data_IF_430122274633
#
_entry.id   IF_430122274633
#
_cell.length_a   1.000
_cell.length_b   1.000
_cell.length_c   1.000
_cell.angle_alpha   90.00
_cell.angle_beta   90.00
_cell.angle_gamma   90.00
#
_symmetry.space_group_name_H-M   'P 1'
#
loop_
_entity.id
_entity.type
_entity.pdbx_description
1 polymer ?
#
# COMPACT_ATOMS: atom_id res chain seq x y z
N UNK A 1 -19.94 -12.82 0.47
CA UNK A 1 -19.21 -11.56 0.83
C UNK A 1 -17.42 -12.52 1.43
N UNK A 2 -16.67 -12.15 1.53
CA UNK A 2 -15.24 -13.03 1.77
C UNK A 2 -15.49 -12.34 3.15
N UNK A 3 -14.75 -13.44 4.46
CA UNK A 3 -14.78 -12.68 5.26
C UNK A 3 -13.74 -11.75 5.58
N UNK A 4 -13.45 -11.55 7.18
CA UNK A 4 -12.76 -10.18 7.13
C UNK A 4 -11.25 -10.50 7.42
N UNK A 5 -11.02 -11.60 7.34
CA UNK A 5 -9.32 -12.30 7.57
C UNK A 5 -8.81 -11.39 6.24
N UNK A 6 -7.37 -11.11 6.90
CA UNK A 6 -6.45 -10.12 5.58
C UNK A 6 -5.97 -11.16 4.80
N UNK A 7 -6.00 -10.56 3.19
CA UNK A 7 -5.53 -11.68 2.20
C UNK A 7 -3.71 -10.54 2.30
N UNK A 8 -3.53 -11.80 1.52
CA UNK A 8 -2.07 -11.91 1.07
C UNK A 8 -1.59 -11.55 -0.27
N UNK A 9 -0.85 -10.40 -0.33
CA UNK A 9 -0.26 -10.48 -2.07
C UNK A 9 1.25 -10.11 -1.77
N UNK A 10 1.85 -10.82 -2.88
CA UNK A 10 3.29 -10.48 -3.00
C UNK A 10 3.91 -9.74 -3.79
N UNK A 11 4.39 -9.16 -4.04
CA UNK A 11 5.05 -8.32 -5.04
C UNK A 11 6.48 -8.16 -5.29
N UNK A 12 6.68 -6.97 -5.87
CA UNK A 12 7.91 -5.81 -6.20
C UNK A 12 7.55 -4.97 -6.64
N UNK A 13 8.77 -3.58 -6.15
CA UNK A 13 7.74 -2.35 -6.49
C UNK A 13 9.04 -2.50 -8.21
N UNK A 14 7.90 -1.71 -9.04
CA UNK A 14 8.34 -1.84 -10.20
C UNK A 14 9.16 -0.24 -10.94
N UNK A 15 8.42 0.61 -9.99
CA UNK A 15 8.90 2.23 -10.06
C UNK A 15 8.51 2.70 -8.78
N UNK A 16 9.59 3.83 -8.95
CA UNK A 16 9.47 4.64 -7.96
C UNK A 16 8.45 5.82 -8.07
N UNK A 17 7.92 6.08 -9.29
CA UNK A 17 7.11 6.94 -9.68
C UNK A 17 5.66 6.05 -10.39
N UNK A 18 4.63 6.75 -9.98
CA UNK A 18 3.42 6.37 -10.65
C UNK A 18 3.24 6.59 -12.32
N UNK A 19 1.58 6.70 -12.59
CA UNK A 19 1.53 6.86 -13.74
C UNK A 19 1.52 8.41 -14.14
N UNK A 20 2.37 8.59 -15.27
CA UNK A 20 3.28 9.79 -15.86
C UNK A 20 3.62 10.46 -14.71
N UNK A 21 4.59 9.59 -13.78
CA UNK A 21 5.97 9.70 -13.25
C UNK A 21 5.60 10.71 -12.33
N UNK A 22 4.14 10.23 -11.56
CA UNK A 22 3.39 11.24 -10.60
C UNK A 22 4.73 10.40 -9.22
N UNK A 23 5.72 11.15 -8.76
CA UNK A 23 6.46 11.05 -7.75
C UNK A 23 5.38 10.51 -6.54
N UNK A 24 4.42 10.57 -6.16
CA UNK A 24 3.26 10.07 -4.71
C UNK A 24 3.30 8.97 -4.68
N UNK A 25 3.61 8.28 -5.76
CA UNK A 25 2.95 6.57 -5.85
C UNK A 25 4.08 6.16 -7.02
N UNK A 26 4.20 4.64 -5.49
CA UNK A 26 4.79 3.47 -6.06
C UNK A 26 4.07 2.70 -7.37
N UNK A 27 4.97 2.30 -9.05
CA UNK A 27 4.27 1.55 -9.46
C UNK A 27 4.74 -0.34 -8.75
N UNK A 28 3.48 -1.44 -9.00
CA UNK A 28 3.85 -2.39 -7.66
C UNK A 28 3.33 -3.34 -8.67
N UNK A 29 4.18 -4.58 -8.82
CA UNK A 29 3.56 -5.79 -9.29
C UNK A 29 2.92 -6.53 -9.04
N UNK A 30 2.61 -6.55 -7.38
CA UNK A 30 1.75 -7.38 -7.14
C UNK A 30 0.37 -7.24 -7.59
N UNK A 31 -0.65 -8.43 -7.42
CA UNK A 31 -1.61 -8.63 -7.77
C UNK A 31 -2.64 -7.73 -6.89
N UNK A 32 -3.57 -6.66 -7.09
CA UNK A 32 -4.60 -5.91 -6.41
C UNK A 32 -5.32 -6.40 -6.43
N UNK A 33 -6.51 -6.91 -6.13
CA UNK A 33 -8.03 -7.36 -6.43
C UNK A 33 -8.83 -6.29 -5.41
N UNK A 34 -10.24 -6.39 -5.35
CA UNK A 34 -10.90 -5.85 -5.02
C UNK A 34 -10.84 -6.06 -3.62
N UNK A 35 -11.22 -5.27 -2.63
CA UNK A 35 -10.90 -5.72 -0.75
C UNK A 35 -8.98 -5.21 -0.70
N UNK A 36 -8.45 -5.39 -1.46
CA UNK A 36 -6.89 -5.33 -1.17
C UNK A 36 -6.69 -3.58 -0.82
N UNK A 37 -7.82 -2.39 -1.75
CA UNK A 37 -7.29 -1.15 -2.06
C UNK A 37 -7.39 -0.64 -0.33
N UNK A 38 -6.88 0.56 0.08
CA UNK A 38 -6.42 1.32 1.37
C UNK A 38 -5.78 0.16 1.90
N UNK A 39 -5.36 -0.70 1.96
CA UNK A 39 -4.43 -1.91 2.58
C UNK A 39 -2.65 -1.67 2.54
N UNK A 40 -2.30 -2.28 3.50
CA UNK A 40 -0.71 -1.27 3.87
C UNK A 40 0.00 -2.28 2.65
N UNK A 41 0.83 -1.75 2.08
CA UNK A 41 2.21 -2.08 1.21
C UNK A 41 3.32 -2.32 2.21
N UNK A 42 4.06 -3.36 2.52
CA UNK A 42 4.84 -3.15 3.79
C UNK A 42 6.24 -4.14 3.34
N UNK A 43 6.99 -3.70 3.47
CA UNK A 43 8.60 -3.98 2.95
C UNK A 43 8.89 -5.35 3.62
N UNK A 44 9.67 -6.29 3.58
CA UNK A 44 11.06 -7.03 3.93
C UNK A 44 11.04 -6.92 5.53
N UNK A 45 11.24 -5.58 6.13
CA UNK A 45 11.33 -5.00 7.47
C UNK A 45 10.27 -5.19 8.66
N UNK A 46 8.86 -5.36 7.48
CA UNK A 46 8.15 -4.96 8.47
C UNK A 46 7.03 -3.21 8.57
N UNK A 47 7.97 -2.62 7.74
CA UNK A 47 7.32 -1.13 7.58
C UNK A 47 6.20 -1.17 6.70
N UNK A 48 5.51 -0.19 7.06
CA UNK A 48 4.41 0.49 5.85
C UNK A 48 5.19 1.05 5.16
N UNK A 49 5.09 1.19 4.12
CA UNK A 49 6.04 2.18 2.79
C UNK A 49 5.13 2.51 1.74
N UNK A 50 3.94 2.57 1.90
CA UNK A 50 2.45 2.60 1.15
C UNK A 50 1.20 2.44 1.46
N UNK A 51 0.19 2.55 1.27
CA UNK A 51 -0.94 2.58 0.93
C UNK A 51 -1.34 2.04 -0.36
N UNK A 52 -2.52 0.47 -0.79
CA UNK A 52 -2.06 0.19 -1.97
C UNK A 52 -3.55 1.12 -2.52
N UNK A 53 -3.42 1.31 -3.64
CA UNK A 53 -4.75 2.08 -4.33
C UNK A 53 -4.79 1.35 -5.72
N UNK A 54 -6.00 0.54 -5.82
CA UNK A 54 -5.80 -0.27 -6.54
C UNK A 54 -6.47 0.10 -8.00
N UNK A 55 -6.94 1.72 -8.15
CA UNK A 55 -7.74 1.80 -9.05
C UNK A 55 -6.88 3.51 -9.16
N UNK A 56 -5.93 3.95 -9.22
CA UNK A 56 -5.39 5.14 -10.01
C UNK A 56 -6.40 5.06 -11.30
N UNK A 57 -7.12 5.84 -11.62
CA UNK A 57 -8.08 6.26 -12.80
C UNK A 57 -7.77 5.63 -14.03
N UNK A 58 -8.34 4.59 -14.04
CA UNK A 58 -8.04 3.80 -14.89
C UNK A 58 -8.33 4.14 -16.80
N UNK A 59 -9.12 5.50 -16.70
CA UNK A 59 -9.09 6.10 -17.54
C UNK A 59 -8.07 7.19 -18.01
N UNK A 60 -7.42 6.96 -16.87
CA UNK A 60 -6.07 7.95 -17.42
C UNK A 60 -4.98 7.04 -17.89
N UNK A 61 -5.15 6.12 -17.45
CA UNK A 61 -3.79 4.89 -17.13
C UNK A 61 -4.04 4.48 -19.09
N UNK A 62 -5.57 4.37 -19.28
CA UNK A 62 -6.08 3.99 -20.64
C UNK A 62 -5.81 5.14 -21.50
N UNK A 63 -6.04 6.17 -21.41
CA UNK A 63 -5.63 7.59 -21.66
C UNK A 63 -4.04 7.59 -22.04
N UNK A 64 -3.06 7.60 -21.30
CA UNK A 64 -1.68 7.75 -21.50
C UNK A 64 -0.95 6.52 -22.37
N UNK A 65 -1.48 5.22 -22.23
CA UNK A 65 -1.04 4.42 -23.13
C UNK A 65 -1.91 3.20 -23.85
N UNK A 66 -2.93 4.09 -24.08
CA UNK A 66 -4.22 3.06 -25.44
C UNK A 66 -4.29 1.96 -24.99
N UNK A 67 -4.13 1.48 -23.60
CA UNK A 67 -4.79 0.16 -23.38
C UNK A 67 -4.83 0.32 -21.77
N UNK A 68 -6.21 -0.37 -21.06
CA UNK A 68 -5.79 -0.99 -19.64
C UNK A 68 -4.56 -1.90 -19.31
N UNK A 69 -3.66 -1.16 -18.68
CA UNK A 69 -2.49 -1.66 -18.33
C UNK A 69 -3.03 -3.19 -17.47
N UNK A 70 -2.53 -4.70 -17.33
CA UNK A 70 -2.34 -5.38 -17.36
C UNK A 70 -1.27 -5.62 -16.43
N UNK A 71 -1.50 -6.45 -14.75
CA UNK A 71 -1.02 -6.45 -13.62
C UNK A 71 0.03 -4.70 -13.42
N UNK A 72 -0.59 -3.65 -13.28
CA UNK A 72 -0.16 -2.50 -13.09
C UNK A 72 -0.88 -1.87 -11.99
N UNK A 73 -0.02 -2.03 -11.07
CA UNK A 73 -1.41 -1.22 -9.37
C UNK A 73 -0.03 -0.43 -9.01
N UNK A 74 -0.92 0.57 -8.33
CA UNK A 74 -0.06 1.62 -7.66
C UNK A 74 -0.58 1.76 -6.13
N UNK A 75 0.64 2.33 -5.32
CA UNK A 75 0.55 2.70 -3.91
C UNK A 75 1.06 3.95 -3.62
N UNK A 76 -0.32 4.87 -2.87
CA UNK A 76 1.02 5.94 -2.31
C UNK A 76 1.94 5.33 -1.31
N UNK A 77 2.76 6.32 -1.59
CA UNK A 77 3.95 6.30 -0.42
C UNK A 77 3.96 6.89 0.62
N UNK A 78 4.09 5.99 1.83
CA UNK A 78 3.76 6.47 3.53
C UNK A 78 4.70 7.57 3.74
N UNK A 79 5.73 8.20 2.46
CA UNK A 79 6.49 9.54 3.01
C UNK A 79 5.16 10.81 2.77
N UNK A 80 4.35 10.56 1.96
CA UNK A 80 3.16 11.80 1.76
C UNK A 80 1.67 11.35 2.43
N UNK A 81 1.85 10.54 3.07
CA UNK A 81 0.84 9.99 4.65
C UNK A 81 1.31 10.24 5.58
N UNK A 82 2.86 10.67 5.97
CA UNK A 82 3.43 10.79 6.87
C UNK A 82 3.15 12.10 7.34
N UNK A 83 3.00 12.88 6.74
CA UNK A 83 3.38 14.68 7.09
C UNK A 83 1.09 15.23 7.54
N UNK A 84 0.14 14.01 7.18
CA UNK A 84 -0.84 13.96 7.71
C UNK A 84 -0.66 13.32 8.95
N UNK A 85 -0.66 12.10 8.69
CA UNK A 85 -0.53 11.50 10.25
C UNK A 85 -0.31 11.99 11.09
N UNK A 86 1.10 12.95 11.06
CA UNK A 86 1.91 13.83 12.28
C UNK A 86 0.91 15.05 12.58
N UNK A 87 0.45 15.47 11.56
CA UNK A 87 -0.72 16.79 11.87
C UNK A 87 -1.66 16.32 13.32
N UNK A 88 -1.80 15.37 13.13
CA UNK A 88 -3.18 14.42 14.30
C UNK A 88 -2.04 13.87 15.22
N UNK A 89 -2.03 14.78 16.53
CA UNK A 89 -0.89 14.33 17.48
C UNK A 89 -1.49 12.77 18.53
N UNK A 90 -2.67 12.81 18.39
CA UNK A 90 -3.02 11.15 19.16
C UNK A 90 -3.01 10.22 17.90
N UNK A 91 -2.17 10.44 16.83
CA UNK A 91 -2.02 9.09 15.74
C UNK A 91 -0.41 9.66 16.05
N UNK A 92 0.03 11.37 15.55
CA UNK A 92 1.97 10.90 15.43
C UNK A 92 1.79 10.45 16.88
N UNK A 93 1.74 10.60 18.56
CA UNK A 93 2.28 9.95 19.10
C UNK A 93 2.52 8.50 19.62
N UNK A 94 1.63 8.04 17.77
CA UNK A 94 1.69 6.27 18.27
C UNK A 94 2.43 5.65 17.13
N UNK A 95 3.12 6.54 16.64
CA UNK A 95 4.08 6.36 15.41
C UNK A 95 5.10 6.06 15.81
N UNK A 96 5.49 5.07 15.42
CA UNK A 96 6.87 3.58 15.91
C UNK A 96 8.07 3.96 15.00
N UNK A 97 9.26 4.12 15.68
CA UNK A 97 10.43 4.04 15.18
C UNK A 97 10.34 2.97 14.18
N UNK A 98 11.14 3.12 12.17
CA UNK A 98 10.98 2.45 11.60
C UNK A 98 12.28 0.75 12.04
N UNK A 99 11.89 -0.24 11.33
CA UNK A 99 12.27 -1.45 11.49
C UNK A 99 13.79 -1.45 10.82
N UNK A 100 14.75 -1.51 11.14
CA UNK A 100 16.13 -1.33 10.09
C UNK A 100 16.47 -2.86 9.80
N UNK A 101 15.95 -3.48 10.74
CA UNK A 101 16.82 -5.03 10.68
C UNK A 101 15.93 -6.33 9.86
N UNK A 102 15.89 -6.97 8.87
CA UNK A 102 15.56 -7.75 7.82
C UNK A 102 14.77 -8.72 9.24
N UNK A 103 13.52 -9.19 8.63
CA UNK A 103 12.90 -9.89 9.47
C UNK A 103 12.29 -11.06 8.62
N UNK A 104 12.09 -12.27 9.22
CA UNK A 104 11.62 -13.55 8.41
C UNK A 104 9.86 -13.16 7.81
N UNK A 105 9.80 -13.63 6.75
CA UNK A 105 8.38 -13.66 6.11
C UNK A 105 7.64 -13.88 6.63
N UNK A 106 7.29 -15.24 7.42
CA UNK A 106 6.23 -15.47 8.28
C UNK A 106 6.20 -13.88 9.81
N UNK A 107 6.99 -13.88 10.03
CA UNK A 107 6.95 -12.52 11.02
C UNK A 107 6.51 -11.16 10.34
N UNK A 108 6.83 -10.99 9.51
CA UNK A 108 6.35 -9.85 9.04
C UNK A 108 4.71 -10.19 8.39
N UNK A 109 4.39 -11.15 7.60
CA UNK A 109 3.22 -11.31 7.57
C UNK A 109 2.23 -11.40 9.06
N UNK A 110 2.76 -12.17 10.15
CA UNK A 110 1.79 -12.25 11.05
C UNK A 110 1.24 -11.00 11.44
N UNK A 111 2.97 -9.90 11.91
CA UNK A 111 2.78 -8.34 12.08
C UNK A 111 1.53 -7.34 11.59
N UNK A 112 1.59 -7.35 10.35
CA UNK A 112 0.54 -6.86 9.36
C UNK A 112 -0.40 -7.71 9.71
N UNK A 113 -1.02 -9.21 9.70
CA UNK A 113 -2.10 -9.11 9.83
C UNK A 113 -2.79 -8.71 11.57
N UNK A 114 -2.21 -8.83 12.45
CA UNK A 114 -2.19 -8.62 13.33
C UNK A 114 -2.63 -7.14 13.46
N UNK A 115 -2.14 -6.40 12.71
CA UNK A 115 -2.05 -4.78 12.39
C UNK A 115 -3.50 -4.38 11.93
N UNK A 116 -4.05 -5.41 11.11
CA UNK A 116 -4.29 -4.47 9.76
C UNK A 116 -6.61 -4.55 10.63
N UNK A 117 -7.13 -3.85 10.36
CA UNK A 117 -8.51 -3.51 10.81
C UNK A 117 -9.29 -3.09 9.87
N UNK A 118 -10.77 -3.56 10.24
CA UNK A 118 -12.00 -2.65 9.00
C UNK A 118 -12.18 -1.73 9.56
N UNK A 119 -12.44 -0.85 9.05
CA UNK A 119 -13.33 0.56 9.17
C UNK A 119 -14.91 0.30 8.83
N UNK A 120 -15.86 0.49 9.78
CA UNK A 120 -16.84 0.83 9.47
C UNK A 120 -17.33 1.92 9.68
N UNK A 121 -17.92 2.35 8.52
CA UNK A 121 -18.46 3.98 8.77
C UNK A 121 -20.01 3.59 8.43
N UNK A 122 -20.55 4.47 9.37
CA UNK A 122 -22.31 4.38 9.14
C UNK A 122 -22.34 6.04 8.73
#
# INVERSE_FOLDING_TARGET
>A
MQGFAPKLAKGEIASLSGAADDPRYFQISAPVQPGNSGGALVDARGNVIGIVSAKLDASAALAASGALPENVNYAVKSSFLLGFLESVPAVSAKLKTPVTADRKFEEVVKSAQDAAVLVLVY
#
